data_IF_043023166118
#
_entry.id   IF_043023166118
#
_cell.length_a   1.000
_cell.length_b   1.000
_cell.length_c   1.000
_cell.angle_alpha   90.00
_cell.angle_beta   90.00
_cell.angle_gamma   90.00
#
_symmetry.space_group_name_H-M   'P 1'
#
loop_
_entity.id
_entity.type
_entity.pdbx_description
1 polymer ?
#
# COMPACT_ATOMS: atom_id res chain seq x y z
N UNK A 1 5.99 12.24 -13.32
CA UNK A 1 6.06 10.83 -12.11
C UNK A 1 6.29 9.82 -13.66
N UNK A 2 6.72 8.68 -13.46
CA UNK A 2 7.14 7.66 -14.34
C UNK A 2 6.58 6.66 -13.96
N UNK A 3 6.07 5.43 -14.85
CA UNK A 3 5.59 4.23 -14.92
C UNK A 3 6.21 3.45 -13.54
N UNK A 4 7.39 3.46 -13.70
CA UNK A 4 8.48 2.83 -12.62
C UNK A 4 7.86 3.19 -11.29
N UNK A 5 8.23 4.64 -11.00
CA UNK A 5 7.88 5.36 -10.23
C UNK A 5 6.77 5.03 -9.41
N UNK A 6 5.91 5.34 -10.42
CA UNK A 6 3.97 4.62 -9.85
C UNK A 6 4.11 3.29 -9.53
N UNK A 7 5.20 2.36 -9.59
CA UNK A 7 4.92 1.19 -9.31
C UNK A 7 5.51 0.97 -8.24
N UNK A 8 6.59 1.98 -7.77
CA UNK A 8 7.27 1.75 -6.74
C UNK A 8 6.47 2.03 -5.55
N UNK A 9 5.55 3.09 -5.97
CA UNK A 9 4.56 4.35 -4.97
C UNK A 9 3.20 3.07 -4.71
N UNK A 10 2.88 1.91 -5.43
CA UNK A 10 2.06 1.52 -5.35
C UNK A 10 2.69 0.08 -4.67
N UNK A 11 4.09 -0.46 -4.53
CA UNK A 11 4.23 -1.64 -3.85
C UNK A 11 4.73 -1.04 -2.43
N UNK A 12 5.21 -0.16 -2.30
CA UNK A 12 5.14 0.50 -0.99
C UNK A 12 4.11 0.73 -0.08
N UNK A 13 3.08 1.39 -0.66
CA UNK A 13 1.67 1.33 -0.10
C UNK A 13 0.84 0.04 0.10
N UNK A 14 1.20 -1.33 -0.70
CA UNK A 14 0.67 -2.46 -0.85
C UNK A 14 2.08 -3.27 0.85
N UNK A 15 2.80 -3.18 0.58
CA UNK A 15 3.61 -3.46 2.31
C UNK A 15 2.91 -3.08 3.19
N UNK A 16 2.72 -1.60 3.49
CA UNK A 16 2.34 -0.41 4.69
C UNK A 16 0.77 -1.22 4.98
N UNK A 17 -0.30 -0.99 3.62
CA UNK A 17 -1.77 -2.09 3.85
C UNK A 17 -1.02 -3.56 4.68
N UNK A 18 -0.15 -4.53 4.12
CA UNK A 18 -0.07 -5.46 4.71
C UNK A 18 0.35 -5.54 6.74
N UNK A 19 1.44 -4.89 6.42
CA UNK A 19 2.21 -4.56 7.75
C UNK A 19 0.72 -4.19 8.94
N UNK A 20 0.12 -3.39 8.40
CA UNK A 20 -0.87 -2.63 9.50
C UNK A 20 -2.23 -3.93 9.40
N UNK A 21 -2.40 -4.86 8.43
CA UNK A 21 -3.50 -5.34 8.37
C UNK A 21 -3.01 -7.10 9.45
N UNK A 22 -1.87 -7.21 9.47
CA UNK A 22 -0.97 -8.10 10.19
C UNK A 22 -1.11 -7.38 11.48
N UNK A 23 -0.28 -6.21 11.78
CA UNK A 23 -0.80 -5.62 13.36
C UNK A 23 -2.43 -5.60 13.64
N UNK A 24 -3.54 -5.39 12.79
CA UNK A 24 -4.55 -5.66 13.48
C UNK A 24 -5.17 -7.27 13.87
N UNK A 25 -4.88 -8.04 12.99
CA UNK A 25 -4.85 -9.50 12.93
C UNK A 25 -4.19 -10.08 14.50
N UNK A 26 -3.04 -9.63 15.06
CA UNK A 26 -2.46 -9.82 15.89
C UNK A 26 -2.86 -9.12 16.89
N UNK A 27 -3.60 -7.41 17.56
CA UNK A 27 -4.00 -7.00 18.13
C UNK A 27 -5.41 -7.34 18.69
N UNK A 28 -5.87 -8.34 17.17
CA UNK A 28 -7.23 -8.78 17.86
C UNK A 28 -7.82 -9.64 18.98
N UNK A 29 -6.77 -10.77 19.57
CA UNK A 29 -6.42 -11.69 20.42
C UNK A 29 -6.01 -11.11 21.83
N UNK A 30 -5.26 -9.62 21.20
CA UNK A 30 -4.37 -9.04 22.93
C UNK A 30 -5.50 -8.59 23.73
N UNK A 31 -5.44 -8.62 24.72
CA UNK A 31 -6.47 -8.25 25.92
C UNK A 31 -6.10 -6.66 26.37
N UNK A 32 -5.32 -5.89 25.89
CA UNK A 32 -5.31 -4.72 25.72
C UNK A 32 -5.21 -3.72 24.66
N UNK A 33 -4.80 -4.28 23.48
CA UNK A 33 -4.35 -3.39 22.18
C UNK A 33 -5.52 -3.85 21.35
N UNK A 34 -6.90 -4.49 21.45
CA UNK A 34 -8.06 -4.55 20.67
C UNK A 34 -8.73 -3.12 20.48
N UNK A 35 -8.17 -2.14 21.16
CA UNK A 35 -8.72 -0.94 20.94
C UNK A 35 -8.54 -0.22 19.65
N UNK A 36 -7.11 -0.71 19.26
CA UNK A 36 -6.23 -0.29 18.01
C UNK A 36 -6.74 -0.90 16.69
N UNK A 37 -7.07 -1.61 16.85
CA UNK A 37 -7.53 -2.46 16.10
C UNK A 37 -8.43 -1.91 14.65
N UNK A 38 -9.74 -0.66 14.97
CA UNK A 38 -10.02 -0.69 13.98
C UNK A 38 -9.43 0.58 13.60
N UNK A 39 -7.96 1.11 14.01
CA UNK A 39 -7.48 1.95 13.51
C UNK A 39 -6.29 1.36 12.59
N UNK A 40 -6.30 0.41 12.92
CA UNK A 40 -5.14 -0.16 12.06
C UNK A 40 -6.11 -1.31 10.71
N UNK A 41 -6.96 -1.31 10.85
CA UNK A 41 -7.79 -1.72 9.52
C UNK A 41 -8.26 -0.58 8.64
N UNK A 42 -8.60 0.53 9.07
CA UNK A 42 -9.13 1.47 8.42
C UNK A 42 -7.59 2.46 7.61
N UNK A 43 -6.55 2.38 8.57
CA UNK A 43 -5.18 2.78 7.77
C UNK A 43 -4.87 1.59 6.91
N UNK A 44 -5.03 0.50 7.23
CA UNK A 44 -4.85 -0.96 5.95
C UNK A 44 -5.45 -0.57 4.92
N UNK A 45 -6.60 -0.19 5.14
CA UNK A 45 -7.69 -0.20 4.15
C UNK A 45 -7.40 1.30 2.88
N UNK A 46 -6.98 1.93 3.78
CA UNK A 46 -6.24 3.60 3.27
C UNK A 46 -4.91 3.07 2.20
N UNK A 47 -4.27 2.78 3.00
CA UNK A 47 -3.16 2.37 1.67
C UNK A 47 -3.24 1.16 0.72
N UNK A 48 -4.19 0.42 1.13
CA UNK A 48 -4.71 -0.51 0.03
C UNK A 48 -5.41 0.15 -1.54
N UNK A 49 -5.44 1.27 -1.10
CA UNK A 49 -6.83 1.94 -1.92
C UNK A 49 -5.44 3.06 -2.89
N UNK A 50 -4.74 3.66 -2.00
CA UNK A 50 -3.48 4.09 -1.93
C UNK A 50 -2.70 3.30 -3.70
N UNK A 51 -2.12 2.39 -3.19
CA UNK A 51 -2.02 1.12 -3.66
C UNK A 51 -2.21 0.95 -5.04
N UNK A 52 -3.72 0.77 -5.24
CA UNK A 52 -4.92 0.68 -6.35
C UNK A 52 -4.58 1.97 -7.58
N UNK A 53 -4.73 3.31 -6.98
CA UNK A 53 -4.51 4.55 -7.05
C UNK A 53 -2.89 4.70 -8.31
N UNK A 54 -1.88 4.26 -7.36
CA UNK A 54 -1.00 4.30 -8.04
C UNK A 54 -0.65 2.73 -9.24
N UNK A 55 -1.25 2.10 -8.98
CA UNK A 55 -1.07 1.00 -10.20
C UNK A 55 -1.88 1.36 -11.24
N UNK A 56 -3.00 1.92 -10.52
CA UNK A 56 -3.89 2.86 -12.61
C UNK A 56 -2.90 3.54 -13.05
N UNK A 57 -2.32 4.63 -12.03
CA UNK A 57 -1.74 5.66 -12.88
C UNK A 57 -0.72 5.35 -13.22
N UNK A 58 0.09 3.38 -12.58
CA UNK A 58 1.12 2.90 -13.78
C UNK A 58 0.57 2.56 -14.96
N UNK A 59 -0.45 2.04 -15.16
CA UNK A 59 -0.82 1.74 -16.01
C UNK A 59 -1.51 2.31 -17.53
N UNK A 60 -1.43 3.27 -16.90
CA UNK A 60 -1.79 4.66 -17.80
C UNK A 60 -0.90 5.21 -18.73
N UNK A 61 0.43 5.24 -17.45
CA UNK A 61 1.79 5.89 -17.68
C UNK A 61 2.30 4.73 -19.24
N UNK A 62 2.96 5.51 -20.31
CA UNK A 62 4.09 5.18 -20.95
C UNK A 62 4.89 4.54 -20.57
N UNK A 63 5.74 3.02 -21.00
CA UNK A 63 6.89 2.60 -20.88
C UNK A 63 8.17 3.78 -20.90
N UNK A 64 8.86 4.29 -20.03
CA UNK A 64 9.98 4.85 -20.19
C UNK A 64 10.98 4.01 -20.61
N UNK A 65 11.19 3.64 -21.57
CA UNK A 65 12.49 2.86 -21.97
C UNK A 65 13.72 4.11 -21.89
N UNK A 66 14.57 3.74 -21.30
CA UNK A 66 15.68 5.02 -20.81
C UNK A 66 16.72 4.20 -22.56
N UNK A 67 16.31 4.57 -23.18
CA UNK A 67 17.16 4.28 -24.41
C UNK A 67 18.63 5.04 -24.21
N UNK A 68 19.51 4.21 -23.56
CA UNK A 68 20.79 4.96 -23.54
C UNK A 68 21.28 4.50 -25.06
N UNK A 69 22.02 5.39 -25.82
CA UNK A 69 22.58 5.67 -27.04
C UNK A 69 23.92 5.69 -26.46
#
# INVERSE_FOLDING_TARGET
MTRDQALTEARLAASRAKELAQAADRDLEHPTLKHDVPRWAAASTAYADVSRAYTALAAALPITKVTNV
#
